data_IF_601218631374
#
_entry.id   IF_601218631374
#
_cell.length_a   1.000
_cell.length_b   1.000
_cell.length_c   1.000
_cell.angle_alpha   90.00
_cell.angle_beta   90.00
_cell.angle_gamma   90.00
#
_symmetry.space_group_name_H-M   'P 1'
#
loop_
_entity.id
_entity.type
_entity.pdbx_description
1 polymer ?
#
# COMPACT_ATOMS: atom_id res chain seq x y z
N UNK A 1 -21.38 2.07 -0.02
CA UNK A 1 -20.60 1.15 -1.17
C UNK A 1 -19.62 0.78 -0.54
N UNK A 2 -19.10 -0.74 -0.37
CA UNK A 2 -18.12 -0.95 -0.34
C UNK A 2 -16.71 -1.26 -1.62
N UNK A 3 -15.41 -1.24 -1.27
CA UNK A 3 -14.12 -1.35 -2.58
C UNK A 3 -13.20 -1.35 -1.57
N UNK A 4 -12.14 -1.52 -2.55
CA UNK A 4 -10.54 -1.44 -2.62
C UNK A 4 -9.76 -0.62 -2.99
N UNK A 5 -8.92 0.22 -2.18
CA UNK A 5 -8.20 1.14 -2.71
C UNK A 5 -6.64 0.44 -3.41
N UNK A 6 -7.26 1.05 -5.21
CA UNK A 6 -6.28 0.81 -6.25
C UNK A 6 -4.99 1.80 -6.12
N UNK A 7 -5.44 3.15 -5.68
CA UNK A 7 -4.39 3.92 -6.32
C UNK A 7 -4.35 5.49 -4.81
N UNK A 8 -3.71 5.96 -4.82
CA UNK A 8 -3.47 6.97 -3.52
C UNK A 8 -2.98 7.95 -4.33
N UNK A 9 -3.39 9.20 -4.05
CA UNK A 9 -2.20 10.44 -4.69
C UNK A 9 -2.68 11.51 -4.01
N UNK A 10 -2.05 12.06 -3.65
CA UNK A 10 -1.89 13.26 -2.31
C UNK A 10 -3.39 12.82 -1.51
N UNK A 11 -4.30 13.73 -1.61
CA UNK A 11 -5.83 13.56 -1.11
C UNK A 11 -6.70 12.74 -1.60
N UNK A 12 -6.22 12.02 -2.33
CA UNK A 12 -7.53 11.36 -3.91
C UNK A 12 -7.20 9.67 -3.55
N UNK A 13 -8.32 8.65 -3.60
CA UNK A 13 -7.69 7.48 -3.89
C UNK A 13 -8.61 6.85 -4.97
N UNK A 14 -8.41 6.26 -5.53
CA UNK A 14 -9.17 5.48 -6.31
C UNK A 14 -9.61 4.01 -5.83
N UNK A 15 -10.67 4.03 -5.77
CA UNK A 15 -11.41 3.20 -5.11
C UNK A 15 -11.99 2.22 -6.31
N UNK A 16 -11.78 0.51 -6.22
CA UNK A 16 -12.99 -0.50 -7.05
C UNK A 16 -13.66 -0.78 -6.24
N UNK A 17 -15.00 -0.52 -6.22
CA UNK A 17 -16.38 -0.85 -5.86
C UNK A 17 -16.38 -2.24 -6.38
N UNK A 18 -17.50 -2.98 -5.24
CA UNK A 18 -17.65 -4.10 -5.44
C UNK A 18 -18.64 -4.39 -7.09
N UNK A 19 -19.06 -3.72 -7.60
CA UNK A 19 -19.79 -3.40 -8.87
C UNK A 19 -18.76 -3.43 -9.77
N UNK A 20 -17.32 -3.37 -9.74
CA UNK A 20 -16.40 -3.81 -10.49
C UNK A 20 -15.68 -2.35 -11.17
N UNK A 21 -16.62 -1.13 -10.83
CA UNK A 21 -16.74 -0.10 -11.52
C UNK A 21 -15.16 1.30 -10.37
N UNK A 22 -14.45 1.76 -11.15
CA UNK A 22 -13.42 3.00 -10.44
C UNK A 22 -14.26 4.31 -10.18
N UNK A 23 -14.26 4.33 -8.61
CA UNK A 23 -14.53 5.68 -8.07
C UNK A 23 -13.51 6.81 -7.46
N UNK A 24 -13.76 7.76 -8.21
CA UNK A 24 -12.08 8.45 -7.47
C UNK A 24 -13.41 9.45 -5.89
N UNK A 25 -12.41 8.79 -4.88
CA UNK A 25 -12.86 8.95 -3.60
C UNK A 25 -11.57 10.06 -2.53
N UNK A 26 -12.07 10.55 -1.92
CA UNK A 26 -11.23 11.11 -0.73
C UNK A 26 -11.99 11.27 0.80
N UNK A 27 -11.04 11.70 2.07
CA UNK A 27 -11.45 11.43 2.97
C UNK A 27 -12.01 12.53 3.70
N UNK A 28 -13.34 12.44 4.41
CA UNK A 28 -13.66 13.73 5.07
C UNK A 28 -12.65 14.25 6.08
N UNK A 29 -12.76 15.64 6.43
CA UNK A 29 -11.61 15.94 7.20
C UNK A 29 -11.40 15.78 8.98
N UNK A 30 -12.54 15.26 9.42
CA UNK A 30 -12.34 14.52 10.67
C UNK A 30 -11.48 13.33 10.57
N UNK A 31 -11.43 12.84 9.62
CA UNK A 31 -10.26 11.47 10.12
C UNK A 31 -8.96 11.95 10.14
N UNK A 32 -8.39 12.97 9.96
CA UNK A 32 -7.70 13.62 10.38
C UNK A 32 -7.14 13.80 11.41
N UNK A 33 -8.04 13.72 12.72
CA UNK A 33 -8.01 14.81 14.06
C UNK A 33 -8.16 13.41 15.12
N UNK A 34 -8.32 11.87 15.08
CA UNK A 34 -8.28 11.34 15.83
C UNK A 34 -7.06 10.33 16.34
N UNK A 35 -5.71 11.25 16.83
CA UNK A 35 -4.44 9.84 17.48
C UNK A 35 -4.26 9.07 16.50
N UNK A 36 -4.40 9.28 15.28
CA UNK A 36 -3.26 8.73 13.99
C UNK A 36 -2.45 9.41 13.48
N UNK A 37 -0.68 8.93 13.92
CA UNK A 37 0.56 9.66 13.49
C UNK A 37 0.73 9.60 12.42
N UNK A 38 -0.18 8.59 11.23
CA UNK A 38 0.52 8.58 10.26
C UNK A 38 -0.47 9.76 9.42
N UNK A 39 0.89 10.62 8.26
CA UNK A 39 0.18 11.38 7.34
C UNK A 39 -0.78 11.45 6.39
N UNK A 40 -0.98 9.67 5.93
CA UNK A 40 -1.91 9.43 5.22
C UNK A 40 -2.78 8.11 5.83
N UNK A 41 -3.86 8.23 5.97
CA UNK A 41 -4.66 7.41 7.04
C UNK A 41 -4.79 6.32 6.27
N UNK A 42 -4.93 5.83 4.61
CA UNK A 42 -5.83 5.17 4.00
C UNK A 42 -4.51 4.56 3.07
N UNK A 43 -4.43 3.50 3.08
CA UNK A 43 -2.89 2.98 2.04
C UNK A 43 -3.78 2.00 0.64
N UNK A 44 -2.67 1.85 -0.25
CA UNK A 44 -3.16 0.86 -1.29
C UNK A 44 -3.86 -0.65 -0.85
N UNK A 45 -4.61 -1.49 -1.17
CA UNK A 45 -5.48 -2.44 -0.14
C UNK A 45 -5.99 -2.55 0.41
N UNK A 46 -6.18 -1.20 0.85
CA UNK A 46 -7.73 -0.74 2.36
C UNK A 46 -8.74 -1.16 1.60
N UNK A 47 -9.57 -2.43 2.52
CA UNK A 47 -10.70 -2.32 2.31
C UNK A 47 -11.93 -0.93 2.70
N UNK A 48 -12.51 -0.60 2.43
CA UNK A 48 -13.51 0.59 2.40
C UNK A 48 -14.77 1.13 2.14
N UNK A 49 -15.24 1.17 3.02
CA UNK A 49 -16.87 2.23 2.96
C UNK A 49 -16.86 3.38 2.71
N UNK A 50 -17.57 3.71 1.54
CA UNK A 50 -17.36 5.11 1.22
C UNK A 50 -19.32 5.31 0.50
N UNK A 51 -19.55 6.31 0.53
CA UNK A 51 -20.72 7.29 0.28
C UNK A 51 -20.68 7.73 -1.02
N UNK A 52 -21.46 7.93 -2.40
CA UNK A 52 -21.10 9.03 -3.19
C UNK A 52 -21.95 10.34 -3.00
N UNK A 53 -21.22 11.61 -3.46
CA UNK A 53 -21.83 12.58 -2.97
C UNK A 53 -21.89 13.05 -4.74
N UNK A 54 -23.06 13.59 -4.99
CA UNK A 54 -22.88 14.04 -6.45
C UNK A 54 -23.01 15.95 -5.85
N UNK A 55 -21.68 16.27 -6.28
CA UNK A 55 -21.00 17.39 -6.26
C UNK A 55 -21.41 18.24 -8.17
N UNK A 56 -22.16 19.46 -8.33
CA UNK A 56 -22.73 19.88 -9.48
C UNK A 56 -21.87 19.52 -10.70
N UNK A 57 -20.57 19.26 -10.63
CA UNK A 57 -19.79 18.84 -11.56
C UNK A 57 -19.07 17.20 -11.86
N UNK A 58 -19.29 16.67 -10.89
CA UNK A 58 -18.89 15.34 -10.69
C UNK A 58 -19.38 14.32 -9.53
N UNK A 59 -19.59 13.12 -9.75
CA UNK A 59 -19.91 12.00 -8.95
C UNK A 59 -18.38 12.13 -7.79
N UNK A 60 -18.62 12.15 -6.83
CA UNK A 60 -17.07 11.87 -5.52
C UNK A 60 -17.84 10.53 -5.16
N UNK A 61 -16.65 10.06 -4.44
CA UNK A 61 -16.40 8.92 -3.31
C UNK A 61 -16.31 9.94 -1.76
N UNK A 62 -16.63 9.54 -1.05
CA UNK A 62 -16.51 10.22 0.54
C UNK A 62 -16.49 8.46 1.26
N UNK A 63 -15.02 8.58 1.55
CA UNK A 63 -14.30 7.13 2.35
C UNK A 63 -15.05 7.39 4.18
N UNK A 64 -15.63 6.50 4.31
CA UNK A 64 -16.30 6.84 5.96
C UNK A 64 -15.53 5.70 7.18
N UNK A 65 -15.23 4.85 6.28
CA UNK A 65 -14.60 3.74 7.19
C UNK A 65 -13.65 3.05 6.40
N UNK A 66 -12.30 2.57 7.10
CA UNK A 66 -11.46 1.75 6.49
C UNK A 66 -12.27 0.25 7.41
N UNK A 67 -11.84 -0.92 7.05
CA UNK A 67 -11.59 -2.00 7.54
C UNK A 67 -10.54 -2.34 8.30
N UNK A 68 -10.99 -3.26 9.05
CA UNK A 68 -9.57 -3.90 10.25
C UNK A 68 -8.45 -4.50 9.06
N UNK A 69 -6.84 -4.14 9.10
CA UNK A 69 -6.47 -4.82 7.98
C UNK A 69 -5.50 -6.12 8.97
N UNK A 70 -5.96 -6.97 8.20
CA UNK A 70 -5.27 -8.36 8.03
C UNK A 70 -3.92 -8.40 8.30
N UNK A 71 -2.91 -7.72 7.39
CA UNK A 71 -1.66 -7.47 7.64
C UNK A 71 -1.29 -5.97 7.02
N UNK A 72 0.03 -5.27 6.97
CA UNK A 72 0.43 -3.79 6.39
C UNK A 72 2.02 -4.02 6.41
N UNK A 73 1.97 -3.41 5.34
CA UNK A 73 3.88 -3.26 5.58
C UNK A 73 4.27 -1.67 5.82
N UNK A 74 5.01 -1.14 6.65
CA UNK A 74 5.77 -0.05 6.70
C UNK A 74 6.63 0.52 6.61
N UNK A 75 7.02 1.72 6.00
CA UNK A 75 8.00 2.60 5.99
C UNK A 75 8.10 3.97 7.31
N UNK A 76 9.42 3.39 7.32
CA UNK A 76 9.70 4.95 8.42
C UNK A 76 10.31 6.04 7.35
N UNK A 77 9.61 7.38 7.62
CA UNK A 77 10.41 8.28 7.14
C UNK A 77 11.15 8.88 7.20
N UNK A 78 12.53 8.82 6.43
CA UNK A 78 14.16 9.25 6.33
C UNK A 78 13.69 10.96 7.20
N UNK A 79 12.77 11.62 7.40
CA UNK A 79 13.10 12.90 7.86
C UNK A 79 12.33 12.57 9.74
N UNK A 80 13.10 13.49 10.34
CA UNK A 80 13.03 14.02 11.72
C UNK A 80 11.48 13.38 11.93
N UNK A 81 10.58 13.25 11.99
CA UNK A 81 9.22 13.50 12.00
C UNK A 81 8.91 11.78 12.13
N UNK A 82 9.85 10.61 12.37
CA UNK A 82 9.83 9.25 12.69
C UNK A 82 8.69 8.81 12.16
N UNK A 83 7.45 9.57 11.45
CA UNK A 83 6.45 8.70 11.35
C UNK A 83 6.30 7.42 10.33
N UNK A 84 5.35 6.88 10.80
CA UNK A 84 5.63 5.57 10.20
C UNK A 84 4.46 5.61 9.16
N UNK A 85 4.51 5.09 7.67
CA UNK A 85 3.81 5.37 6.54
C UNK A 85 3.67 3.54 6.24
N UNK A 86 2.21 3.69 5.92
CA UNK A 86 1.76 2.18 5.32
C UNK A 86 2.03 2.74 3.98
N UNK A 87 2.62 1.60 3.38
CA UNK A 87 2.44 1.92 2.38
C UNK A 87 1.20 1.03 1.12
N UNK A 88 1.50 -0.18 1.77
CA UNK A 88 0.09 -1.40 0.89
C UNK A 88 -0.50 -1.86 2.42
N UNK A 89 -1.33 -2.43 2.43
CA UNK A 89 -2.34 -3.30 3.60
C UNK A 89 -3.01 -4.66 2.63
N UNK A 90 -3.27 -5.29 3.22
CA UNK A 90 -3.92 -6.83 3.07
C UNK A 90 -3.38 -7.49 1.96
N UNK A 91 -1.71 -7.64 2.32
CA UNK A 91 -1.07 -8.27 1.04
C UNK A 91 -0.81 -9.70 1.41
N UNK A 92 -1.24 -10.62 0.49
CA UNK A 92 -0.86 -11.85 0.40
C UNK A 92 0.60 -12.83 0.02
N UNK A 93 1.20 -11.56 -0.81
CA UNK A 93 2.72 -12.15 -0.94
C UNK A 93 2.64 -11.01 -1.31
N UNK A 94 4.35 -10.96 -0.95
CA UNK A 94 5.25 -9.88 -1.39
C UNK A 94 6.55 -10.28 -2.54
N UNK A 95 6.47 -10.14 -3.41
CA UNK A 95 7.51 -10.78 -4.40
C UNK A 95 8.96 -9.97 -4.56
N UNK A 96 9.92 -10.03 -3.95
CA UNK A 96 11.18 -9.59 -3.91
C UNK A 96 12.23 -9.81 -4.90
N UNK A 97 12.41 -9.00 -5.79
CA UNK A 97 13.18 -9.10 -7.25
C UNK A 97 14.46 -8.61 -7.00
N UNK A 98 15.11 -9.83 -6.88
CA UNK A 98 16.43 -10.08 -6.51
C UNK A 98 17.61 -10.11 -8.25
N UNK A 99 18.57 -9.36 -8.27
CA UNK A 99 19.75 -9.29 -9.22
C UNK A 99 20.84 -9.64 -8.26
N UNK A 100 21.34 -10.41 -8.78
CA UNK A 100 22.90 -10.85 -8.98
C UNK A 100 24.16 -10.35 -9.21
N UNK A 101 23.63 -9.04 -10.13
CA UNK A 101 24.24 -8.15 -10.61
C UNK A 101 23.77 -7.26 -11.61
N UNK A 102 24.22 -6.22 -12.04
CA UNK A 102 23.58 -5.34 -12.75
C UNK A 102 22.49 -4.60 -12.29
N UNK A 103 22.03 -3.90 -10.77
CA UNK A 103 23.06 -3.79 -10.10
C UNK A 103 22.80 -5.13 -9.14
N UNK A 104 23.95 -5.20 -8.27
CA UNK A 104 24.02 -6.25 -6.78
C UNK A 104 23.00 -6.63 -6.01
N UNK A 105 21.94 -6.73 -5.43
CA UNK A 105 20.86 -7.15 -4.70
C UNK A 105 21.47 -7.50 -3.16
N UNK A 106 21.86 -6.54 -2.71
CA UNK A 106 23.12 -7.16 -1.49
C UNK A 106 22.32 -8.20 -0.32
N UNK A 107 22.72 -9.00 0.02
CA UNK A 107 22.11 -10.03 1.48
C UNK A 107 21.34 -9.17 2.38
N UNK A 108 22.07 -8.29 2.86
CA UNK A 108 21.89 -7.63 3.62
C UNK A 108 20.34 -6.88 3.73
N UNK A 109 20.13 -6.60 2.46
CA UNK A 109 19.02 -5.84 1.83
C UNK A 109 17.68 -7.14 2.01
N UNK A 110 17.37 -8.49 1.44
CA UNK A 110 17.09 -9.28 1.60
C UNK A 110 16.81 -10.09 2.24
N UNK A 111 17.99 -9.95 3.79
CA UNK A 111 17.23 -10.17 5.00
C UNK A 111 16.41 -9.32 5.76
N UNK A 112 16.92 -8.12 5.85
CA UNK A 112 15.87 -7.05 5.97
C UNK A 112 14.39 -6.98 5.55
N UNK A 113 14.46 -7.19 4.68
CA UNK A 113 13.25 -7.55 3.43
C UNK A 113 12.57 -8.28 4.00
N UNK A 114 12.76 -9.98 4.63
CA UNK A 114 12.70 -10.67 5.01
C UNK A 114 11.99 -10.99 6.43
N UNK A 115 13.04 -10.46 7.37
CA UNK A 115 12.63 -10.08 8.60
C UNK A 115 10.90 -9.36 8.65
N UNK A 116 11.18 -8.13 7.58
CA UNK A 116 9.78 -7.30 7.89
C UNK A 116 8.75 -8.18 7.20
N UNK A 117 8.60 -8.69 6.17
CA UNK A 117 7.85 -9.34 5.57
C UNK A 117 7.21 -10.12 6.58
N UNK A 118 7.84 -11.12 7.48
CA UNK A 118 7.93 -12.14 8.32
C UNK A 118 6.91 -11.56 9.52
N UNK A 119 8.02 -10.19 10.17
CA UNK A 119 6.90 -10.04 11.10
C UNK A 119 5.35 -9.20 11.36
N UNK A 120 5.63 -8.77 9.69
CA UNK A 120 3.78 -8.32 9.67
C UNK A 120 3.06 -9.39 9.04
N UNK A 121 3.37 -10.84 8.70
CA UNK A 121 2.48 -11.75 8.53
C UNK A 121 2.35 -12.01 6.64
N UNK A 122 3.04 -11.50 6.05
CA UNK A 122 3.25 -11.07 4.73
C UNK A 122 4.26 -12.33 4.02
N UNK A 123 3.63 -13.40 3.20
CA UNK A 123 4.22 -14.45 2.42
C UNK A 123 5.45 -13.67 1.36
N UNK A 124 6.74 -13.99 1.83
CA UNK A 124 7.98 -13.25 1.01
C UNK A 124 8.18 -14.61 0.12
N UNK A 125 8.23 -13.98 -1.44
CA UNK A 125 9.06 -15.23 -2.63
C UNK A 125 9.95 -13.85 -3.20
N UNK A 126 11.30 -14.73 -3.42
CA UNK A 126 12.58 -14.56 -3.71
C UNK A 126 12.44 -14.44 -5.47
N UNK A 127 12.51 -13.90 -6.30
CA UNK A 127 11.97 -14.03 -7.34
C UNK A 127 13.94 -13.19 -8.10
N UNK A 128 14.55 -13.88 -8.81
CA UNK A 128 15.85 -13.84 -9.18
C UNK A 128 15.46 -13.51 -10.84
N UNK A 129 15.60 -12.13 -11.16
CA UNK A 129 15.58 -11.29 -12.13
C UNK A 129 17.03 -11.75 -12.72
N UNK A 130 17.00 -11.57 -14.47
CA UNK A 130 17.92 -11.29 -15.06
C UNK A 130 19.11 -12.53 -14.97
N UNK A 131 18.31 -13.38 -15.00
CA UNK A 131 19.31 -14.80 -15.31
C UNK A 131 20.01 -15.38 -16.64
N UNK A 132 19.47 -14.22 -17.49
CA UNK A 132 19.71 -14.22 -19.32
C UNK A 132 20.95 -13.70 -19.25
N UNK A 133 21.46 -12.70 -18.18
CA UNK A 133 22.55 -12.00 -18.06
C UNK A 133 23.81 -13.27 -17.92
N UNK A 134 23.80 -13.96 -17.56
CA UNK A 134 24.94 -14.91 -16.70
C UNK A 134 25.04 -16.47 -17.28
N UNK A 135 25.96 -16.41 -18.05
CA UNK A 135 26.73 -17.72 -18.21
C UNK A 135 26.96 -19.08 -17.37
N UNK A 136 26.59 -20.37 -18.04
CA UNK A 136 26.53 -21.13 -16.98
C UNK A 136 28.11 -21.37 -16.97
N UNK A 137 29.16 -20.48 -17.34
CA UNK A 137 30.81 -20.31 -17.04
C UNK A 137 31.00 -19.98 -15.81
#
# INVERSE_FOLDING_TARGET
>A
MKGIVYKSTGSWYTVKAEDGKFYNCRIKGKFRIKGIKNTNPVAVGDYVEFDLEENIDEVIGVIKHIEERENYIIRKSVNLSKQTHIIAANIDVAFLLVTLNNPPTFTTFIDRFLVTAEAYGIKAVLLFNKVDAYSQE
#
